data_IF_018468738122
#
_entry.id   IF_018468738122
#
_cell.length_a   1.000
_cell.length_b   1.000
_cell.length_c   1.000
_cell.angle_alpha   90.00
_cell.angle_beta   90.00
_cell.angle_gamma   90.00
#
_symmetry.space_group_name_H-M   'P 1'
#
loop_
_entity.id
_entity.type
_entity.pdbx_description
1 polymer ?
#
# COMPACT_ATOMS: atom_id res chain seq x y z
N UNK A 1 13.16 -41.25 -19.91
CA UNK A 1 11.92 -40.48 -19.72
C UNK A 1 12.29 -38.80 -20.27
N UNK A 2 11.23 -38.52 -21.12
CA UNK A 2 11.54 -37.07 -21.69
C UNK A 2 11.32 -36.12 -20.73
N UNK A 3 12.23 -34.66 -20.41
CA UNK A 3 11.98 -34.20 -19.50
C UNK A 3 11.77 -32.77 -19.77
N UNK A 4 10.12 -33.05 -19.41
CA UNK A 4 8.95 -31.73 -20.02
C UNK A 4 9.63 -30.70 -19.43
N UNK A 5 9.96 -30.05 -20.51
CA UNK A 5 10.42 -28.39 -19.84
C UNK A 5 9.65 -27.47 -18.76
N UNK A 6 9.44 -27.53 -17.71
CA UNK A 6 8.31 -26.90 -17.05
C UNK A 6 8.21 -25.37 -17.15
N UNK A 7 7.67 -24.74 -18.22
CA UNK A 7 7.23 -23.37 -18.88
C UNK A 7 6.66 -22.43 -17.62
N UNK A 8 7.27 -22.21 -16.43
CA UNK A 8 6.15 -21.35 -15.71
C UNK A 8 6.15 -20.22 -15.92
N UNK A 9 4.67 -19.45 -16.34
CA UNK A 9 4.23 -18.22 -16.59
C UNK A 9 4.75 -17.38 -14.88
N UNK A 10 5.32 -16.93 -14.88
CA UNK A 10 5.61 -15.87 -14.06
C UNK A 10 4.81 -14.74 -14.50
N UNK A 11 3.17 -14.48 -13.67
CA UNK A 11 2.94 -13.29 -14.00
C UNK A 11 4.21 -12.03 -13.09
N UNK A 12 4.52 -11.64 -13.38
CA UNK A 12 5.47 -10.46 -13.41
C UNK A 12 4.88 -9.10 -13.41
N UNK A 13 3.85 -8.68 -12.38
CA UNK A 13 2.91 -7.97 -12.22
C UNK A 13 4.24 -6.44 -12.54
N UNK A 14 4.04 -5.40 -13.07
CA UNK A 14 4.69 -4.23 -12.98
C UNK A 14 4.59 -4.20 -11.56
N UNK A 15 5.64 -3.45 -11.08
CA UNK A 15 6.29 -3.12 -9.62
C UNK A 15 4.94 -1.64 -9.16
N UNK A 16 5.07 -0.95 -10.73
CA UNK A 16 3.65 -0.24 -10.61
C UNK A 16 2.28 -0.16 -10.41
N UNK A 17 1.76 -1.41 -10.37
CA UNK A 17 0.79 -2.48 -10.34
C UNK A 17 0.34 -2.82 -8.78
N UNK A 18 1.78 -3.49 -8.40
CA UNK A 18 1.83 -3.98 -7.30
C UNK A 18 1.54 -2.70 -6.27
N UNK A 19 2.13 -1.61 -6.43
CA UNK A 19 2.03 -0.48 -5.36
C UNK A 19 0.61 -0.14 -5.78
N UNK A 20 0.00 0.20 -6.46
CA UNK A 20 -1.10 0.60 -6.94
C UNK A 20 -2.40 -0.52 -5.77
N UNK A 21 -1.78 -1.44 -6.09
CA UNK A 21 -3.18 -2.68 -5.19
C UNK A 21 -2.42 -2.62 -3.45
N UNK A 22 -1.44 -2.37 -3.63
CA UNK A 22 -1.36 -2.50 -2.11
C UNK A 22 -1.87 -1.31 -1.14
N UNK A 23 -1.50 0.65 -2.19
CA UNK A 23 -2.28 1.43 -1.87
C UNK A 23 -3.95 1.67 -1.61
N UNK A 24 -4.17 0.86 -3.00
CA UNK A 24 -6.02 0.87 -3.07
C UNK A 24 -6.39 0.06 -1.76
N UNK A 25 -5.66 -1.08 -1.69
CA UNK A 25 -6.59 -2.02 -0.60
C UNK A 25 -5.90 -1.38 1.32
N UNK A 26 -5.03 -0.32 1.35
CA UNK A 26 -4.80 0.28 2.40
C UNK A 26 -5.37 1.57 2.68
N UNK A 27 -5.65 1.93 1.18
CA UNK A 27 -6.92 3.65 1.46
C UNK A 27 -8.22 3.35 1.79
N UNK A 28 -8.84 1.85 1.07
CA UNK A 28 -10.18 1.41 1.49
C UNK A 28 -10.31 0.39 3.02
N UNK A 29 -9.21 -0.19 3.08
CA UNK A 29 -9.54 -1.12 4.58
C UNK A 29 -9.23 0.02 6.01
N UNK A 30 -8.20 0.43 5.99
CA UNK A 30 -7.91 1.45 7.29
C UNK A 30 -8.92 2.80 7.46
N UNK A 31 -9.22 3.63 6.36
CA UNK A 31 -10.37 4.33 6.76
C UNK A 31 -12.04 3.86 7.28
N UNK A 32 -12.09 2.82 6.40
CA UNK A 32 -13.62 1.96 6.90
C UNK A 32 -13.19 1.58 8.08
N UNK A 33 -12.04 0.72 8.75
CA UNK A 33 -12.25 0.42 9.74
C UNK A 33 -12.48 1.73 11.03
N UNK A 34 -11.82 2.32 10.75
CA UNK A 34 -11.48 3.98 11.70
C UNK A 34 -13.14 4.43 11.75
N UNK A 35 -13.95 4.03 10.63
CA UNK A 35 -15.06 5.15 10.56
C UNK A 35 -16.19 4.49 10.98
N UNK A 36 -16.34 2.93 11.04
CA UNK A 36 -16.93 1.90 12.10
C UNK A 36 -16.80 2.30 13.33
N UNK A 37 -15.19 2.16 13.68
CA UNK A 37 -14.93 2.38 15.14
C UNK A 37 -15.46 3.22 16.52
N UNK A 38 -15.08 4.44 14.95
CA UNK A 38 -15.66 5.54 15.77
C UNK A 38 -17.44 6.11 16.06
N UNK A 39 -17.55 5.54 14.79
CA UNK A 39 -18.89 5.50 14.85
C UNK A 39 -20.14 4.81 15.67
N UNK A 40 -19.09 3.60 15.94
CA UNK A 40 -19.49 2.41 17.16
C UNK A 40 -19.37 2.67 18.67
N UNK A 41 -18.62 4.26 18.70
CA UNK A 41 -18.75 4.80 20.20
C UNK A 41 -19.89 5.84 20.25
N UNK A 42 -20.40 6.04 19.10
CA UNK A 42 -21.48 7.31 18.89
C UNK A 42 -21.16 8.99 18.91
N UNK A 43 -19.99 8.73 18.09
CA UNK A 43 -19.04 10.03 17.97
C UNK A 43 -19.77 10.57 16.30
N UNK A 44 -19.57 11.76 16.57
CA UNK A 44 -20.81 12.68 15.46
C UNK A 44 -20.08 12.78 14.14
N UNK A 45 -21.22 12.10 13.00
CA UNK A 45 -20.84 12.08 11.65
C UNK A 45 -19.29 12.60 10.92
N UNK A 46 -20.14 14.19 11.55
CA UNK A 46 -19.23 15.33 11.21
C UNK A 46 -17.76 15.15 11.10
N UNK A 47 -17.31 14.46 12.89
CA UNK A 47 -15.87 14.39 13.08
C UNK A 47 -15.37 13.05 12.91
N UNK A 48 -16.48 11.77 12.37
CA UNK A 48 -16.11 10.69 11.34
C UNK A 48 -15.37 11.03 9.98
N UNK A 49 -16.01 11.86 9.59
CA UNK A 49 -15.73 12.39 7.71
C UNK A 49 -14.20 13.21 7.80
N UNK A 50 -14.10 14.09 9.03
CA UNK A 50 -12.70 14.96 9.19
C UNK A 50 -11.69 13.75 9.57
N UNK A 51 -12.11 12.78 10.46
CA UNK A 51 -11.01 12.12 11.00
C UNK A 51 -10.19 10.98 9.88
N UNK A 52 -11.42 10.76 9.07
CA UNK A 52 -11.55 9.70 7.71
C UNK A 52 -10.73 10.47 6.64
N UNK A 53 -10.59 11.85 6.47
CA UNK A 53 -10.27 12.32 5.45
C UNK A 53 -8.82 12.83 6.02
N UNK A 54 -8.46 12.83 7.24
CA UNK A 54 -7.05 13.39 7.99
C UNK A 54 -6.65 11.64 7.16
N UNK A 55 -6.96 11.07 7.82
CA UNK A 55 -6.24 9.46 7.71
C UNK A 55 -5.66 8.82 6.27
N UNK A 56 -7.20 9.23 5.43
CA UNK A 56 -6.24 9.68 4.39
C UNK A 56 -5.69 10.13 3.03
N UNK A 57 -5.26 11.59 3.85
CA UNK A 57 -4.11 11.98 3.59
C UNK A 57 -2.96 11.72 4.13
N UNK A 58 -2.76 11.26 5.34
CA UNK A 58 -1.99 11.29 6.11
C UNK A 58 -0.95 9.54 5.54
N UNK A 59 -2.15 8.41 5.69
CA UNK A 59 -1.86 7.62 4.55
C UNK A 59 -1.30 7.22 2.99
N UNK A 60 -2.01 8.28 2.45
CA UNK A 60 -1.21 8.61 1.34
C UNK A 60 0.25 9.30 1.43
N UNK A 61 0.56 10.55 1.88
CA UNK A 61 2.20 10.95 2.19
C UNK A 61 2.91 9.71 2.69
N UNK A 62 2.35 8.73 3.90
CA UNK A 62 3.51 8.04 4.38
C UNK A 62 3.97 6.75 3.55
N UNK A 63 2.83 6.46 3.02
CA UNK A 63 3.25 5.15 1.78
C UNK A 63 3.91 6.08 0.24
N UNK A 64 3.53 6.82 0.16
CA UNK A 64 4.07 7.39 -1.30
C UNK A 64 5.46 7.55 -0.70
N UNK A 65 6.16 8.38 0.29
CA UNK A 65 7.41 8.73 1.23
C UNK A 65 7.68 7.35 1.24
N UNK A 66 7.31 6.76 1.87
CA UNK A 66 7.76 4.90 1.81
C UNK A 66 8.21 4.18 0.96
N UNK A 67 7.20 4.11 -0.12
CA UNK A 67 7.92 3.77 -1.31
C UNK A 67 9.06 4.24 -2.01
N UNK A 68 8.87 5.85 -1.79
CA UNK A 68 10.47 6.41 -2.32
C UNK A 68 11.42 6.02 -1.57
N UNK A 69 11.53 6.45 -0.37
CA UNK A 69 12.52 6.09 0.50
C UNK A 69 13.17 4.39 0.31
N UNK A 70 12.11 3.28 0.43
CA UNK A 70 12.78 1.79 -0.14
C UNK A 70 13.10 1.92 -1.32
N UNK A 71 12.71 2.74 -2.26
CA UNK A 71 13.44 2.64 -3.87
C UNK A 71 14.69 3.40 -4.03
N UNK A 72 15.26 4.48 -3.34
CA UNK A 72 16.19 4.94 -2.95
C UNK A 72 17.46 4.08 -2.11
N UNK A 73 16.85 3.25 -1.12
CA UNK A 73 17.72 2.57 -0.08
C UNK A 73 18.14 1.46 -1.67
N UNK A 74 17.42 0.57 -1.91
CA UNK A 74 17.94 -0.09 -2.97
C UNK A 74 18.20 0.19 -3.99
N UNK A 75 18.64 1.74 -4.38
CA UNK A 75 19.16 1.92 -5.31
C UNK A 75 20.94 2.07 -4.54
N UNK A 76 20.77 2.50 -3.50
CA UNK A 76 22.17 2.70 -2.90
C UNK A 76 22.99 1.59 -2.34
N UNK A 77 22.29 0.82 -2.06
CA UNK A 77 22.54 -1.01 -1.49
C UNK A 77 23.20 -1.41 -2.82
N UNK A 78 22.18 -1.51 -4.03
CA UNK A 78 23.09 -1.94 -5.39
C UNK A 78 24.23 -1.34 -6.00
N UNK A 79 24.50 0.27 -5.86
CA UNK A 79 25.54 0.46 -5.90
C UNK A 79 26.76 0.32 -4.90
N UNK A 80 26.05 -0.04 -3.36
CA UNK A 80 27.49 -0.32 -2.54
C UNK A 80 27.95 -1.42 -3.04
N UNK A 81 26.87 -2.45 -3.02
CA UNK A 81 27.62 -3.93 -3.13
C UNK A 81 28.35 -4.10 -4.51
N UNK A 82 28.73 -3.19 -5.84
CA UNK A 82 29.28 -3.57 -6.58
C UNK A 82 30.82 -3.15 -6.56
#
# INVERSE_FOLDING_TARGET
>A
MPIVAHAERHFRATPTIRDIVIGMADGLTVPFALAAGLSGVGTSPSVVVTAGLAEIAAGAIAMGLGGYLAAKTDLEHYFAER
#
